data_IF_173883533210
#
_entry.id   IF_173883533210
#
_cell.length_a   1.000
_cell.length_b   1.000
_cell.length_c   1.000
_cell.angle_alpha   90.00
_cell.angle_beta   90.00
_cell.angle_gamma   90.00
#
_symmetry.space_group_name_H-M   'P 1'
#
loop_
_entity.id
_entity.type
_entity.pdbx_description
1 polymer ?
#
# COMPACT_ATOMS: atom_id res chain seq x y z
N UNK A 1 -22.18 11.45 5.70
CA UNK A 1 -21.01 11.09 5.52
C UNK A 1 -19.72 12.04 6.60
N UNK A 2 -19.37 11.31 7.30
CA UNK A 2 -17.93 13.08 7.62
C UNK A 2 -17.11 12.86 6.18
N UNK A 3 -17.05 14.17 6.23
CA UNK A 3 -15.78 14.16 4.59
C UNK A 3 -14.53 13.60 4.83
N UNK A 4 -14.00 12.74 4.34
CA UNK A 4 -12.92 11.74 5.11
C UNK A 4 -11.57 13.23 3.91
N UNK A 5 -10.50 13.25 4.33
CA UNK A 5 -9.24 13.92 3.78
C UNK A 5 -9.26 12.79 2.66
N UNK A 6 -8.75 13.44 1.41
CA UNK A 6 -8.11 12.76 0.42
C UNK A 6 -6.59 12.03 1.22
N UNK A 7 -6.34 11.07 0.76
CA UNK A 7 -5.24 10.56 1.46
C UNK A 7 -3.63 11.35 0.50
N UNK A 8 -3.06 11.20 1.33
CA UNK A 8 -1.80 11.62 0.51
C UNK A 8 -1.18 9.96 -0.35
N UNK A 9 -0.21 10.27 -0.99
CA UNK A 9 0.23 9.29 -1.74
C UNK A 9 0.93 8.12 -0.86
N UNK A 10 1.79 8.45 0.49
CA UNK A 10 2.39 8.14 1.31
C UNK A 10 1.35 7.49 2.25
N UNK A 11 0.19 7.80 3.02
CA UNK A 11 -0.84 7.21 3.56
C UNK A 11 -1.30 5.76 2.29
N UNK A 12 -1.63 6.13 1.70
CA UNK A 12 -1.59 5.01 0.67
C UNK A 12 -0.60 4.29 0.52
N UNK A 13 0.36 3.94 0.27
CA UNK A 13 1.66 3.74 0.54
C UNK A 13 1.83 2.45 2.13
N UNK A 14 1.38 3.26 3.08
CA UNK A 14 1.07 2.72 4.90
C UNK A 14 0.02 1.61 4.66
N UNK A 15 -0.95 2.01 4.17
CA UNK A 15 -2.47 1.24 4.40
C UNK A 15 -2.34 0.29 3.68
N UNK A 16 -1.50 0.29 2.19
CA UNK A 16 -1.28 -0.86 1.31
C UNK A 16 -0.29 -1.94 2.05
N UNK A 17 1.15 -1.29 2.69
CA UNK A 17 2.01 -1.87 3.45
C UNK A 17 1.19 -2.72 4.93
N UNK A 18 0.37 -1.98 5.57
CA UNK A 18 -0.55 -2.61 7.00
C UNK A 18 -1.00 -3.80 6.30
N UNK A 19 -1.94 -3.53 5.33
CA UNK A 19 -2.69 -4.56 4.86
C UNK A 19 -2.23 -5.93 4.57
N UNK A 20 -0.75 -5.54 3.75
CA UNK A 20 0.09 -6.53 3.55
C UNK A 20 0.51 -7.76 4.74
N UNK A 21 0.96 -6.82 5.79
CA UNK A 21 1.21 -7.14 7.02
C UNK A 21 0.63 -7.78 7.85
N UNK A 22 -0.94 -7.42 7.40
CA UNK A 22 -2.19 -8.10 8.07
C UNK A 22 -3.11 -7.23 9.34
N UNK A 23 -1.67 -5.79 9.80
CA UNK A 23 -1.87 -5.03 10.64
C UNK A 23 -3.05 -3.76 10.09
N UNK A 24 -4.37 -3.79 9.56
CA UNK A 24 -5.34 -2.74 8.48
C UNK A 24 -5.99 -2.16 10.20
N UNK A 25 -6.31 -0.64 10.61
CA UNK A 25 -6.64 -0.47 11.47
C UNK A 25 -8.22 0.41 10.50
N UNK A 26 -8.80 0.12 11.37
CA UNK A 26 -10.38 0.77 10.68
C UNK A 26 -10.52 2.12 10.44
N UNK A 27 -9.81 3.33 10.52
CA UNK A 27 -9.93 4.76 10.32
C UNK A 27 -9.32 4.76 9.26
N UNK A 28 -8.35 4.16 8.94
CA UNK A 28 -7.58 3.89 7.80
C UNK A 28 -8.26 3.41 6.60
N UNK A 29 -8.66 2.22 6.61
CA UNK A 29 -10.10 1.50 5.93
C UNK A 29 -10.82 2.52 5.27
N UNK A 30 -11.93 2.86 6.29
CA UNK A 30 -12.97 3.51 5.90
C UNK A 30 -12.10 5.17 5.11
N UNK A 31 -11.15 5.69 5.44
CA UNK A 31 -10.64 6.66 4.48
C UNK A 31 -10.67 6.21 3.32
N UNK A 32 -9.25 5.03 3.01
CA UNK A 32 -9.29 4.67 1.96
C UNK A 32 -10.96 3.85 1.34
N UNK A 33 -11.38 3.53 1.68
CA UNK A 33 -12.99 2.99 1.03
C UNK A 33 -13.00 4.72 0.53
N UNK A 34 -13.72 5.48 1.38
CA UNK A 34 -14.03 6.77 1.05
C UNK A 34 -13.27 7.44 -0.40
N UNK A 35 -11.53 7.20 -0.61
CA UNK A 35 -10.94 7.67 -1.20
C UNK A 35 -11.11 6.29 -2.25
N UNK A 36 -11.30 5.42 -2.67
CA UNK A 36 -11.54 4.55 -3.58
C UNK A 36 -12.83 4.48 -4.22
N UNK A 37 -14.06 5.54 -3.35
CA UNK A 37 -15.21 5.49 -4.25
C UNK A 37 -15.34 6.61 -4.99
N UNK A 38 -13.91 7.58 -4.89
CA UNK A 38 -13.97 9.18 -5.16
C UNK A 38 -13.14 8.53 -6.89
N UNK A 39 -11.92 8.30 -6.21
CA UNK A 39 -10.90 8.55 -7.55
C UNK A 39 -10.54 6.82 -8.07
N UNK A 40 -11.45 5.92 -7.85
CA UNK A 40 -11.04 4.37 -8.19
C UNK A 40 -10.12 3.36 -7.53
N UNK A 41 -10.13 2.39 -7.77
CA UNK A 41 -9.05 1.48 -7.29
C UNK A 41 -7.28 1.56 -7.44
N UNK A 42 -7.27 2.19 -8.90
CA UNK A 42 -6.32 2.57 -9.45
C UNK A 42 -5.11 3.02 -8.73
N UNK A 43 -5.13 3.86 -8.03
CA UNK A 43 -4.07 4.40 -7.09
C UNK A 43 -3.47 3.28 -6.36
N UNK A 44 -4.51 2.34 -5.52
CA UNK A 44 -3.74 1.23 -4.73
C UNK A 44 -2.92 0.27 -5.47
N UNK A 45 -3.90 -0.26 -6.91
CA UNK A 45 -3.29 -1.12 -7.93
C UNK A 45 -1.72 -0.31 -7.95
N UNK A 46 -1.04 0.72 -8.42
CA UNK A 46 0.24 1.12 -8.92
C UNK A 46 0.88 0.75 -7.62
N UNK A 47 0.82 1.18 -6.41
CA UNK A 47 1.32 1.22 -5.30
C UNK A 47 2.00 -0.06 -4.57
N UNK A 48 0.71 -1.28 -5.11
CA UNK A 48 0.76 -2.36 -4.71
C UNK A 48 1.54 -3.32 -5.78
N UNK A 49 1.66 -2.88 -6.96
CA UNK A 49 2.68 -3.67 -8.16
C UNK A 49 3.86 -3.14 -7.58
N UNK A 50 4.13 -1.57 -7.53
CA UNK A 50 5.21 -1.39 -7.27
C UNK A 50 6.03 -1.91 -5.73
N UNK A 51 5.23 -2.25 -4.92
CA UNK A 51 5.79 -2.68 -3.75
C UNK A 51 5.83 -4.35 -3.38
N UNK A 52 5.37 -4.61 -4.65
CA UNK A 52 5.70 -6.23 -4.96
C UNK A 52 6.94 -6.12 -5.58
N UNK A 53 7.32 -5.27 -6.49
CA UNK A 53 8.73 -5.38 -7.20
C UNK A 53 9.51 -4.61 -6.15
N UNK A 54 8.92 -4.16 -5.48
CA UNK A 54 10.38 -3.60 -4.39
C UNK A 54 10.82 -4.97 -3.77
N UNK A 55 10.06 -5.59 -3.26
CA UNK A 55 10.51 -6.99 -2.71
C UNK A 55 10.75 -8.02 -3.18
N UNK A 56 10.68 -8.11 -4.60
CA UNK A 56 11.05 -9.17 -5.48
C UNK A 56 12.71 -8.50 -5.47
N UNK A 57 13.04 -7.49 -5.63
CA UNK A 57 14.68 -6.83 -5.92
C UNK A 57 15.02 -6.99 -4.37
N UNK A 58 14.58 -6.68 -3.07
CA UNK A 58 15.29 -6.84 -2.22
C UNK A 58 15.47 -8.18 -1.97
N UNK A 59 14.14 -9.37 -2.03
CA UNK A 59 15.08 -10.38 -1.82
C UNK A 59 16.26 -11.02 -2.94
N UNK A 60 16.11 -10.76 -4.16
CA UNK A 60 17.22 -10.98 -4.98
C UNK A 60 18.78 -10.37 -4.31
N UNK A 61 18.77 -9.04 -4.03
CA UNK A 61 19.69 -8.43 -3.66
C UNK A 61 20.29 -9.68 -2.39
N UNK A 62 19.49 -9.82 -1.29
CA UNK A 62 19.43 -10.53 0.21
C UNK A 62 20.00 -12.09 -0.77
N UNK A 63 19.58 -12.86 -1.64
CA UNK A 63 19.77 -13.91 -2.19
C UNK A 63 21.63 -13.91 -2.70
N UNK A 64 21.85 -12.55 -3.62
CA UNK A 64 23.17 -12.49 -3.86
C UNK A 64 24.12 -12.30 -3.08
N UNK A 65 23.48 -11.47 -1.56
CA UNK A 65 24.87 -10.90 -0.93
C UNK A 65 24.94 -12.41 0.00
N UNK A 66 23.86 -13.24 0.42
CA UNK A 66 24.11 -14.33 1.12
C UNK A 66 24.68 -15.79 0.20
N UNK A 67 24.68 -15.61 -0.69
CA UNK A 67 24.53 -17.08 -1.72
C UNK A 67 25.53 -16.22 -2.74
N UNK A 68 27.25 -16.60 -2.77
CA UNK A 68 27.82 -15.81 -3.40
C UNK A 68 27.95 -16.70 -4.70
#
# INVERSE_FOLDING_TARGET
MKEQPDPSLWAITWSVLSAFFGVSNQKNYDRDNAYLEKAGFFPYLVIGIGLTLLLILILITIVIWVVP
#
